data_IF_821798002694
#
_entry.id   IF_821798002694
#
_cell.length_a   1.000
_cell.length_b   1.000
_cell.length_c   1.000
_cell.angle_alpha   90.00
_cell.angle_beta   90.00
_cell.angle_gamma   90.00
#
_symmetry.space_group_name_H-M   'P 1'
#
loop_
_entity.id
_entity.type
_entity.pdbx_description
1 polymer ?
#
# COMPACT_ATOMS: atom_id res chain seq x y z
N UNK A 1 -0.97 -1.83 -21.36
CA UNK A 1 -2.24 -0.92 -20.72
C UNK A 1 -2.17 -1.49 -19.77
N UNK A 2 -2.42 -0.54 -17.94
CA UNK A 2 -2.51 -0.46 -17.42
C UNK A 2 -3.97 -0.29 -16.19
N UNK A 3 -4.62 -1.37 -15.71
CA UNK A 3 -5.85 -1.78 -15.00
C UNK A 3 -6.03 -0.77 -14.21
N UNK A 4 -5.20 -0.65 -13.32
CA UNK A 4 -4.81 0.85 -12.52
C UNK A 4 -5.19 2.16 -12.93
N UNK A 5 -4.42 2.23 -13.67
CA UNK A 5 -4.46 3.71 -14.35
C UNK A 5 -6.14 4.08 -14.86
N UNK A 6 -6.62 2.88 -15.54
CA UNK A 6 -8.16 3.23 -15.84
C UNK A 6 -9.21 3.25 -14.96
N UNK A 7 -8.94 2.57 -13.50
CA UNK A 7 -9.82 2.36 -12.57
C UNK A 7 -9.49 3.60 -11.61
N UNK A 8 -8.66 4.54 -11.63
CA UNK A 8 -7.99 5.89 -10.78
C UNK A 8 -9.08 6.81 -11.68
N UNK A 9 -9.09 6.35 -12.87
CA UNK A 9 -9.70 7.66 -13.84
C UNK A 9 -11.17 8.04 -13.62
N UNK A 10 -11.18 6.62 -12.98
CA UNK A 10 -13.35 6.72 -12.75
C UNK A 10 -13.39 7.93 -11.44
N UNK A 11 -14.63 9.45 -12.86
CA UNK A 11 -14.26 10.20 -11.44
C UNK A 11 -15.44 10.27 -10.38
N UNK A 12 -16.03 9.13 -9.86
CA UNK A 12 -17.13 9.14 -8.92
C UNK A 12 -16.98 7.93 -8.09
N UNK A 13 -15.56 7.07 -8.39
CA UNK A 13 -15.14 6.17 -7.60
C UNK A 13 -14.49 6.09 -6.52
N UNK A 14 -15.46 6.43 -5.38
CA UNK A 14 -15.06 6.07 -3.74
C UNK A 14 -14.69 5.23 -3.36
N UNK A 15 -15.01 3.42 -3.93
CA UNK A 15 -14.31 2.70 -3.07
C UNK A 15 -14.19 1.95 -4.07
N UNK A 16 -12.91 1.30 -4.00
CA UNK A 16 -11.97 0.49 -4.83
C UNK A 16 -11.48 -0.77 -4.03
N UNK A 17 -12.77 -2.11 -4.63
CA UNK A 17 -11.29 -3.48 -4.07
C UNK A 17 -11.47 -4.20 -4.77
N UNK A 18 -10.09 -4.45 -4.99
CA UNK A 18 -9.58 -5.59 -6.10
C UNK A 18 -8.52 -6.67 -5.85
N UNK A 19 -9.28 -7.73 -5.94
CA UNK A 19 -8.89 -9.31 -5.88
C UNK A 19 -8.36 -10.01 -7.26
N UNK A 20 -7.45 -10.07 -7.00
CA UNK A 20 -6.34 -10.56 -8.44
C UNK A 20 -5.69 -12.06 -7.48
N UNK A 21 -6.08 -13.05 -8.47
CA UNK A 21 -5.64 -14.09 -7.68
C UNK A 21 -4.00 -14.65 -8.25
N UNK A 22 -3.44 -13.84 -9.16
CA UNK A 22 -2.05 -13.73 -9.68
C UNK A 22 -1.56 -12.44 -9.31
N UNK A 23 -0.06 -12.59 -9.22
CA UNK A 23 1.14 -11.34 -9.01
C UNK A 23 0.86 -10.71 -10.66
N UNK A 24 -0.57 -9.14 -11.08
CA UNK A 24 -0.61 -9.14 -12.20
C UNK A 24 -0.43 -7.84 -12.77
N UNK A 25 0.49 -7.41 -11.70
CA UNK A 25 1.48 -6.45 -12.37
C UNK A 25 3.30 -6.50 -12.30
N UNK A 26 3.27 -6.67 -14.10
CA UNK A 26 4.55 -6.61 -14.23
C UNK A 26 5.37 -5.39 -14.77
N UNK A 27 3.88 -4.41 -14.55
CA UNK A 27 4.20 -3.35 -15.33
C UNK A 27 4.18 -1.79 -14.26
N UNK A 28 5.07 -1.41 -13.78
CA UNK A 28 5.35 -0.41 -12.79
C UNK A 28 4.65 0.49 -13.30
N UNK A 29 3.26 1.41 -12.48
CA UNK A 29 2.14 2.83 -12.79
C UNK A 29 3.55 3.70 -12.76
N UNK A 30 3.50 4.36 -13.46
CA UNK A 30 4.06 5.82 -13.49
C UNK A 30 3.72 6.41 -11.65
N UNK A 31 4.36 7.23 -11.33
CA UNK A 31 4.24 7.89 -10.56
C UNK A 31 3.30 9.11 -10.72
N UNK A 32 2.23 9.46 -10.19
CA UNK A 32 1.16 10.30 -10.85
C UNK A 32 1.64 11.60 -10.21
N UNK A 33 1.64 12.56 -11.06
CA UNK A 33 1.69 14.15 -11.43
C UNK A 33 0.64 15.29 -11.20
N UNK A 34 -0.95 14.79 -11.78
CA UNK A 34 -1.83 15.94 -12.04
C UNK A 34 -3.01 14.97 -12.19
N UNK A 35 -3.11 13.44 -12.15
CA UNK A 35 -4.06 12.79 -12.45
C UNK A 35 -4.83 11.78 -10.95
N UNK A 36 -5.26 12.71 -10.35
CA UNK A 36 -5.75 12.28 -9.04
C UNK A 36 -7.20 11.53 -9.01
N UNK A 37 -7.81 10.60 -8.27
CA UNK A 37 -8.64 9.81 -8.15
C UNK A 37 -9.27 10.33 -7.01
N UNK A 38 -10.77 10.11 -6.92
CA UNK A 38 -11.54 10.34 -5.84
C UNK A 38 -11.56 9.37 -4.47
N UNK A 39 -10.80 8.37 -4.82
CA UNK A 39 -10.93 6.92 -3.97
C UNK A 39 -10.72 7.32 -2.39
N UNK A 40 -11.66 7.69 -1.86
CA UNK A 40 -11.46 7.29 0.09
C UNK A 40 -11.29 6.20 0.54
N UNK A 41 -11.61 4.63 -0.34
CA UNK A 41 -11.13 3.96 0.11
C UNK A 41 -10.65 2.36 -0.74
N UNK A 42 -9.31 2.21 -0.83
CA UNK A 42 -8.68 0.96 -1.47
C UNK A 42 -8.49 -0.05 -0.76
N UNK A 43 -8.89 -1.24 -1.30
CA UNK A 43 -8.25 -2.03 -0.82
C UNK A 43 -8.12 -3.60 -2.18
N UNK A 44 -6.85 -3.82 -2.10
CA UNK A 44 -5.73 -4.59 -2.56
C UNK A 44 -5.48 -6.07 -2.18
N UNK A 45 -5.90 -7.12 -2.14
CA UNK A 45 -5.78 -8.50 -2.00
C UNK A 45 -5.01 -9.17 -2.84
N UNK A 46 -4.24 -8.63 -3.62
CA UNK A 46 -3.22 -9.32 -4.15
C UNK A 46 -1.59 -8.78 -3.75
N UNK A 47 -0.89 -9.37 -3.78
CA UNK A 47 0.38 -9.15 -3.70
C UNK A 47 0.71 -8.33 -4.51
N UNK A 48 1.98 -7.16 -3.02
CA UNK A 48 2.36 -6.33 -4.26
C UNK A 48 3.65 -5.96 -3.23
N UNK A 49 4.32 -5.12 -4.08
CA UNK A 49 5.76 -5.11 -3.50
C UNK A 49 5.98 -3.33 -3.35
N UNK A 50 6.89 -2.98 -2.46
CA UNK A 50 6.50 -1.49 -1.83
C UNK A 50 6.61 -0.32 -2.96
N UNK A 51 7.64 -0.75 -4.18
CA UNK A 51 7.50 0.39 -5.21
C UNK A 51 6.14 0.19 -5.95
N UNK A 52 5.42 -0.99 -5.52
CA UNK A 52 4.05 -0.99 -6.38
C UNK A 52 3.44 0.51 -5.45
N UNK A 53 3.30 -0.12 -4.47
CA UNK A 53 1.94 0.46 -3.38
C UNK A 53 2.33 1.92 -3.32
N UNK A 54 3.83 3.03 -3.54
CA UNK A 54 4.40 3.88 -3.76
C UNK A 54 3.57 4.61 -4.93
N UNK A 55 3.74 3.66 -6.08
CA UNK A 55 3.22 4.16 -7.74
C UNK A 55 1.29 4.30 -7.06
N UNK A 56 1.11 3.37 -6.77
CA UNK A 56 -0.44 3.34 -6.74
C UNK A 56 -0.97 4.53 -5.37
N UNK A 57 -0.40 4.94 -4.29
CA UNK A 57 -0.80 5.58 -3.52
C UNK A 57 -0.59 7.01 -4.29
N UNK A 58 0.03 7.47 -4.74
CA UNK A 58 0.39 9.01 -5.52
C UNK A 58 -0.68 9.34 -6.75
N UNK A 59 -1.93 8.58 -6.73
CA UNK A 59 -3.09 8.32 -7.57
C UNK A 59 -4.34 8.83 -6.69
N UNK A 60 -3.95 8.75 -5.35
CA UNK A 60 -5.26 8.84 -4.24
C UNK A 60 -5.22 9.45 -3.32
N UNK A 61 -4.47 10.80 -2.89
CA UNK A 61 -4.42 11.50 -2.41
C UNK A 61 -5.27 11.62 -1.50
N UNK A 62 -6.72 11.33 -1.51
CA UNK A 62 -8.10 11.45 -0.96
C UNK A 62 -8.16 10.76 0.01
N UNK A 63 -7.22 9.31 0.39
CA UNK A 63 -7.29 8.44 0.68
C UNK A 63 -7.90 8.26 2.28
N UNK A 64 -8.85 7.93 3.04
CA UNK A 64 -9.10 7.44 4.28
C UNK A 64 -8.96 6.30 4.98
N UNK A 65 -9.13 4.89 3.63
CA UNK A 65 -8.94 3.76 4.20
C UNK A 65 -7.62 2.89 3.13
N UNK A 66 -6.93 2.34 3.84
CA UNK A 66 -6.13 1.28 2.97
C UNK A 66 -6.03 0.53 3.57
N UNK A 67 -6.16 -0.63 2.94
CA UNK A 67 -5.99 -2.41 3.40
C UNK A 67 -5.03 -2.95 2.02
N UNK A 68 -3.89 -3.32 1.88
CA UNK A 68 -3.29 -3.50 1.17
C UNK A 68 -2.53 -5.25 1.95
N UNK A 69 -1.93 -6.11 0.90
CA UNK A 69 -0.96 -7.64 0.89
C UNK A 69 0.06 -7.19 0.48
N UNK A 70 0.85 -7.09 1.39
CA UNK A 70 2.51 -7.22 1.13
C UNK A 70 3.03 -7.73 1.32
N UNK A 71 4.03 -8.10 0.36
CA UNK A 71 4.67 -9.76 0.21
C UNK A 71 5.91 -8.72 -0.27
N UNK A 72 6.97 -7.71 0.65
CA UNK A 72 8.15 -7.25 0.09
C UNK A 72 9.31 -8.60 -0.40
N UNK A 73 9.51 -9.18 -1.26
CA UNK A 73 10.48 -9.92 -1.78
C UNK A 73 11.41 -9.52 -1.86
N UNK A 74 11.74 -7.97 -2.59
CA UNK A 74 12.72 -6.73 -2.43
C UNK A 74 13.52 -6.90 -1.45
N UNK A 75 15.12 -6.48 -1.55
CA UNK A 75 15.69 -5.62 -0.59
C UNK A 75 15.59 -4.36 -0.60
N UNK A 76 14.32 -3.52 -1.34
CA UNK A 76 14.30 -2.35 -1.38
C UNK A 76 13.35 -1.93 -0.90
N UNK A 77 13.72 -1.09 0.36
CA UNK A 77 12.83 -0.90 1.61
C UNK A 77 12.35 0.55 1.33
N UNK A 78 12.81 0.68 0.35
CA UNK A 78 12.05 2.48 0.84
C UNK A 78 11.09 2.79 0.01
N UNK A 79 9.72 2.61 0.93
CA UNK A 79 8.54 3.25 0.71
C UNK A 79 9.08 4.81 0.75
N UNK A 80 8.41 5.77 0.12
CA UNK A 80 8.29 7.20 -0.22
C UNK A 80 9.67 7.82 -0.91
N UNK A 81 9.10 8.17 -2.00
CA UNK A 81 9.57 9.23 -2.78
C UNK A 81 8.73 10.61 -2.01
N UNK A 82 9.39 12.05 -1.95
CA UNK A 82 9.10 12.76 -0.49
C UNK A 82 7.90 13.47 -1.09
N UNK A 83 6.87 13.17 -1.96
CA UNK A 83 5.80 13.96 -2.50
C UNK A 83 4.43 13.18 -2.02
N UNK A 84 4.01 12.31 -1.60
CA UNK A 84 2.86 11.60 -0.92
C UNK A 84 2.15 12.08 0.13
N UNK A 85 1.61 13.07 0.14
CA UNK A 85 0.82 13.32 1.44
C UNK A 85 -0.51 12.81 1.36
N UNK A 86 -0.76 11.18 2.41
CA UNK A 86 -1.95 11.01 2.50
C UNK A 86 -2.76 11.63 3.56
N UNK A 87 -3.25 13.05 3.78
CA UNK A 87 -3.40 13.76 4.98
C UNK A 87 -4.82 13.72 5.68
N UNK A 88 -5.49 12.50 4.70
CA UNK A 88 -6.70 12.11 5.25
C UNK A 88 -6.74 10.83 5.61
N UNK A 89 -5.48 9.89 5.53
CA UNK A 89 -5.50 8.12 6.04
C UNK A 89 -5.27 8.04 7.53
N UNK A 90 -6.51 7.32 7.49
CA UNK A 90 -7.57 7.42 8.80
C UNK A 90 -7.27 5.63 9.70
N UNK A 91 -7.11 5.02 8.68
CA UNK A 91 -7.62 3.41 8.71
C UNK A 91 -6.37 2.84 7.95
N UNK A 92 -5.50 1.92 8.38
CA UNK A 92 -4.57 1.20 7.75
C UNK A 92 -4.70 -0.04 8.05
N UNK A 93 -5.05 -1.23 7.34
CA UNK A 93 -5.15 -2.82 7.24
C UNK A 93 -3.81 -2.97 6.33
N UNK A 94 -2.81 -3.95 7.25
CA UNK A 94 -1.70 -4.75 6.21
C UNK A 94 -1.68 -6.05 6.73
N UNK A 95 -2.25 -6.81 5.74
CA UNK A 95 -1.65 -8.39 5.61
C UNK A 95 0.14 -8.27 4.97
N UNK A 96 0.66 -8.81 5.92
CA UNK A 96 2.25 -9.01 5.76
C UNK A 96 2.48 -9.96 5.72
N UNK A 97 3.10 -10.79 4.45
CA UNK A 97 4.14 -11.55 4.37
C UNK A 97 5.30 -11.76 4.14
N UNK A 98 6.44 -12.33 4.31
CA UNK A 98 8.02 -12.31 4.47
C UNK A 98 8.38 -10.73 4.37
N UNK A 99 7.81 -9.97 5.79
CA UNK A 99 8.63 -8.55 5.27
C UNK A 99 9.15 -8.22 6.85
N UNK A 100 10.80 -8.28 6.71
CA UNK A 100 11.42 -8.10 8.05
C UNK A 100 10.79 -6.59 8.87
N UNK A 101 10.97 -6.64 9.78
CA UNK A 101 10.24 -5.75 10.72
C UNK A 101 11.29 -4.49 10.59
N UNK A 102 12.35 -3.92 10.07
CA UNK A 102 12.81 -3.01 9.50
C UNK A 102 12.40 -2.08 8.53
N UNK A 103 11.64 -3.32 7.51
CA UNK A 103 10.86 -2.64 6.11
C UNK A 103 9.49 -2.09 6.97
N UNK A 104 8.72 -2.81 7.87
CA UNK A 104 7.60 -2.57 8.17
C UNK A 104 7.80 -1.50 9.09
N UNK A 105 8.84 -1.00 9.74
CA UNK A 105 8.82 0.43 10.66
C UNK A 105 8.95 1.51 9.38
N UNK A 106 9.75 1.47 8.26
CA UNK A 106 9.93 2.37 7.28
C UNK A 106 8.57 2.69 6.73
N UNK A 107 7.79 1.57 6.41
CA UNK A 107 6.45 1.80 6.26
C UNK A 107 5.45 2.28 6.85
N UNK A 108 5.18 2.00 8.55
CA UNK A 108 4.80 2.92 9.12
C UNK A 108 5.11 4.43 9.69
N UNK A 109 6.27 4.78 9.48
CA UNK A 109 6.75 5.61 9.32
C UNK A 109 6.74 6.52 8.24
N UNK A 110 6.31 6.24 7.22
CA UNK A 110 5.88 7.38 6.17
C UNK A 110 4.54 6.95 6.09
N UNK A 111 2.87 6.01 6.68
CA UNK A 111 2.34 6.04 6.33
C UNK A 111 1.32 6.55 7.52
N UNK A 112 2.04 6.16 8.73
CA UNK A 112 0.85 6.13 10.07
C UNK A 112 0.89 7.66 10.65
N UNK A 113 1.43 8.33 9.89
CA UNK A 113 1.59 10.23 10.57
C UNK A 113 0.03 10.50 10.97
N UNK A 114 -1.48 10.17 10.59
CA UNK A 114 -2.29 10.11 10.69
C UNK A 114 -3.29 9.14 11.19
N UNK A 115 -2.77 8.32 11.22
CA UNK A 115 -3.73 6.62 11.54
C UNK A 115 -4.02 6.46 13.00
N UNK A 116 -5.34 6.33 12.79
CA UNK A 116 -6.39 6.13 14.11
C UNK A 116 -6.65 4.86 14.42
N UNK A 117 -6.84 3.98 13.20
CA UNK A 117 -7.53 2.13 13.55
C UNK A 117 -6.00 1.74 12.37
N UNK A 118 -5.43 0.87 13.06
CA UNK A 118 -3.85 0.05 12.57
C UNK A 118 -4.31 -1.34 12.72
N UNK A 119 -4.33 -2.40 11.84
CA UNK A 119 -4.67 -3.77 11.62
C UNK A 119 -3.54 -3.79 10.89
N UNK A 120 -2.59 -5.10 11.80
CA UNK A 120 -1.27 -5.74 11.10
C UNK A 120 -1.94 -7.33 11.29
N UNK A 121 -2.08 -7.79 9.95
CA UNK A 121 -1.56 -9.20 10.22
C UNK A 121 0.16 -9.89 9.68
N UNK A 122 0.77 -10.48 10.48
CA UNK A 122 1.98 -11.07 9.98
C UNK A 122 1.74 -12.39 9.70
N UNK A 123 2.47 -12.56 8.82
CA UNK A 123 2.48 -14.29 8.22
C UNK A 123 4.13 -14.92 7.93
N UNK A 124 4.74 -15.36 9.05
CA UNK A 124 6.11 -15.73 8.86
C UNK A 124 6.14 -17.02 8.91
N UNK A 125 7.13 -17.81 8.14
CA UNK A 125 7.34 -19.38 8.15
C UNK A 125 8.35 -19.66 9.68
N UNK A 126 8.94 -18.50 10.03
CA UNK A 126 9.76 -17.95 11.55
C UNK A 126 8.74 -17.89 12.35
N UNK A 127 9.11 -18.93 13.50
CA UNK A 127 8.29 -19.09 14.61
C UNK A 127 8.91 -17.69 15.73
N UNK A 128 8.03 -16.84 16.06
CA UNK A 128 8.16 -15.88 17.19
C UNK A 128 8.93 -15.14 17.15
N UNK A 129 9.91 -15.25 16.68
CA UNK A 129 10.97 -13.48 16.36
C UNK A 129 10.55 -12.27 16.18
N UNK A 130 9.78 -12.09 15.42
CA UNK A 130 9.48 -10.81 14.75
C UNK A 130 8.32 -9.86 16.02
N UNK A 131 7.97 -10.35 16.93
CA UNK A 131 7.63 -9.29 17.77
C UNK A 131 8.68 -9.37 19.16
N UNK A 132 9.74 -10.05 18.65
CA UNK A 132 11.09 -9.51 19.85
C UNK A 132 11.92 -8.97 19.25
N UNK A 133 11.81 -8.31 18.08
CA UNK A 133 12.86 -7.77 17.71
C UNK A 133 12.48 -6.30 18.45
N UNK A 134 13.60 -5.66 18.83
CA UNK A 134 13.69 -4.02 19.62
C UNK A 134 14.52 -3.09 18.71
#
# INVERSE_FOLDING_TARGET
MNLYHQIFRLPVLKYCKLLCKHYVLHRSLPVATNEYSPIECLVIKHRLQLHEVNALLSYVPQLRRLSLHCEPRSSDTRIVSPSIYLNHLTHISLNIQYCPFNQLESIMESLFHQVQILYISVWSDDDGTYFDAN
#
